data_IF_883612538031
#
_entry.id   IF_883612538031
#
_cell.length_a   1.000
_cell.length_b   1.000
_cell.length_c   1.000
_cell.angle_alpha   90.00
_cell.angle_beta   90.00
_cell.angle_gamma   90.00
#
_symmetry.space_group_name_H-M   'P 1'
#
loop_
_entity.id
_entity.type
_entity.pdbx_description
1 polymer ?
#
# COMPACT_ATOMS: atom_id res chain seq x y z
N UNK A 1 -4.32 21.81 -5.19
CA UNK A 1 -3.67 20.40 -5.56
C UNK A 1 -3.19 20.25 -3.96
N UNK A 2 -2.16 21.72 -4.26
CA UNK A 2 -1.25 21.61 -2.91
C UNK A 2 -1.62 22.04 -1.62
N UNK A 3 -2.46 22.62 -1.25
CA UNK A 3 -3.47 22.90 -0.37
C UNK A 3 -4.13 21.46 0.24
N UNK A 4 -4.65 20.64 -0.65
CA UNK A 4 -5.63 19.36 -0.55
C UNK A 4 -4.35 18.03 0.06
N UNK A 5 -3.29 18.02 -1.11
CA UNK A 5 -1.96 17.31 -0.71
C UNK A 5 -1.26 17.38 0.82
N UNK A 6 -1.12 18.63 1.46
CA UNK A 6 -0.74 19.06 2.48
C UNK A 6 -2.13 18.76 3.85
N UNK A 7 -2.93 19.06 4.16
CA UNK A 7 -4.13 18.78 4.55
C UNK A 7 -4.43 17.23 4.74
N UNK A 8 -4.45 16.60 3.25
CA UNK A 8 -4.65 15.08 3.83
C UNK A 8 -3.34 14.44 4.37
N UNK A 9 -2.12 14.93 3.86
CA UNK A 9 -0.84 14.22 4.98
C UNK A 9 -0.96 14.48 6.49
N UNK A 10 -1.28 15.72 6.89
CA UNK A 10 -1.59 15.80 8.04
C UNK A 10 -2.86 14.73 8.09
N UNK A 11 -4.12 14.48 7.83
CA UNK A 11 -4.70 14.07 8.36
C UNK A 11 -4.44 12.36 8.45
N UNK A 12 -3.56 12.00 7.31
CA UNK A 12 -2.83 10.46 7.16
C UNK A 12 -2.50 10.34 8.41
N UNK A 13 -1.20 11.18 8.72
CA UNK A 13 -0.06 11.69 10.11
C UNK A 13 -1.41 10.60 11.32
N UNK A 14 -2.27 11.74 11.42
CA UNK A 14 -3.10 11.45 12.71
C UNK A 14 -3.59 9.98 12.56
N UNK A 15 -4.54 9.78 11.58
CA UNK A 15 -5.30 8.88 11.02
C UNK A 15 -4.50 7.48 11.54
N UNK A 16 -3.29 7.16 11.28
CA UNK A 16 -2.38 6.28 11.11
C UNK A 16 -1.56 5.54 13.02
N UNK A 17 -1.43 6.68 13.55
CA UNK A 17 -1.05 6.66 14.88
C UNK A 17 -2.11 6.22 15.69
N UNK A 18 -3.84 6.30 15.25
CA UNK A 18 -4.20 5.91 16.12
C UNK A 18 -4.83 4.02 15.89
N UNK A 19 -3.81 3.92 14.61
CA UNK A 19 -3.96 2.38 14.54
C UNK A 19 -3.57 1.33 15.55
N UNK A 20 -4.89 0.52 16.08
CA UNK A 20 -4.39 -0.62 17.00
C UNK A 20 -2.31 -1.56 16.26
N UNK A 21 -1.46 -2.01 16.76
CA UNK A 21 -0.54 -1.85 16.85
C UNK A 21 -0.49 -4.04 16.00
N UNK A 22 -1.64 -4.51 16.49
CA UNK A 22 -2.27 -5.87 15.94
C UNK A 22 -2.79 -5.88 15.00
N UNK A 23 -3.23 -4.77 14.53
CA UNK A 23 -3.83 -4.47 13.25
C UNK A 23 -2.86 -3.51 11.45
N UNK A 24 -1.28 -3.82 12.13
CA UNK A 24 -0.37 -3.50 11.51
C UNK A 24 -0.41 -4.28 10.18
N UNK A 25 -0.45 -5.37 10.19
CA UNK A 25 -0.48 -6.08 8.75
C UNK A 25 -1.90 -6.42 7.60
N UNK A 26 -3.16 -5.99 8.60
CA UNK A 26 -4.09 -5.36 7.89
C UNK A 26 -4.59 -4.41 7.66
N UNK A 27 -3.44 -3.14 7.67
CA UNK A 27 -3.32 -1.95 7.84
C UNK A 27 -2.54 -1.56 6.20
N UNK A 28 -1.85 -2.27 6.69
CA UNK A 28 -0.42 -2.75 4.79
C UNK A 28 -1.72 -3.04 4.15
N UNK A 29 -2.40 -4.30 4.05
CA UNK A 29 -3.01 -4.56 3.29
C UNK A 29 -4.23 -3.48 2.89
N UNK A 30 -4.94 -2.98 3.56
CA UNK A 30 -6.18 -1.98 2.89
C UNK A 30 -5.34 -0.70 2.32
N UNK A 31 -4.59 -0.64 3.06
CA UNK A 31 -3.58 0.65 1.97
C UNK A 31 -3.31 0.33 0.48
N UNK A 32 -3.11 -0.73 0.64
CA UNK A 32 -2.34 -1.09 -0.92
C UNK A 32 -4.00 -1.82 -1.46
N UNK A 33 -4.64 -2.43 -1.21
CA UNK A 33 -6.26 -2.03 -1.68
C UNK A 33 -6.61 -0.75 -2.49
N UNK A 34 -6.72 0.31 -1.24
CA UNK A 34 -6.97 1.40 -1.72
C UNK A 34 -6.21 2.30 -2.58
N UNK A 35 -4.80 1.90 -2.70
CA UNK A 35 -4.19 2.24 -3.69
C UNK A 35 -4.47 2.19 -5.28
N UNK A 36 -5.13 0.57 -5.00
CA UNK A 36 -5.79 0.72 -7.05
C UNK A 36 -6.33 1.64 -7.12
N UNK A 37 -6.84 2.64 -6.82
CA UNK A 37 -7.39 3.99 -7.44
C UNK A 37 -6.69 4.43 -8.21
N UNK A 38 -5.54 3.56 -8.36
CA UNK A 38 -5.07 4.24 -9.88
C UNK A 38 -5.10 3.80 -11.12
N UNK A 39 -6.68 2.83 -10.98
CA UNK A 39 -7.46 2.52 -11.92
C UNK A 39 -8.08 3.83 -12.81
N UNK A 40 -8.15 4.95 -11.75
CA UNK A 40 -9.06 6.13 -12.12
C UNK A 40 -7.86 6.39 -13.26
N UNK A 41 -6.71 6.62 -12.89
CA UNK A 41 -5.53 7.27 -13.70
C UNK A 41 -5.96 6.45 -15.39
N UNK A 42 -5.49 5.16 -15.31
CA UNK A 42 -6.09 4.08 -16.33
C UNK A 42 -7.37 4.44 -17.42
N UNK A 43 -8.63 4.94 -16.29
CA UNK A 43 -9.87 4.90 -16.71
C UNK A 43 -9.92 6.07 -17.47
N UNK A 44 -9.20 7.38 -17.62
CA UNK A 44 -9.55 8.59 -17.72
C UNK A 44 -8.51 8.65 -19.37
N UNK A 45 -8.03 7.52 -19.18
CA UNK A 45 -6.73 7.83 -20.02
C UNK A 45 -7.29 6.66 -21.50
N UNK A 46 -8.62 5.65 -20.88
CA UNK A 46 -8.86 4.93 -21.87
C UNK A 46 -9.88 5.43 -23.06
N UNK A 47 -9.84 4.79 -24.17
CA UNK A 47 -10.69 5.52 -25.42
C UNK A 47 -10.13 4.47 -26.70
N UNK A 48 -10.92 4.75 -27.36
CA UNK A 48 -10.78 3.97 -28.85
C UNK A 48 -12.45 3.58 -29.02
N UNK A 49 -12.33 2.31 -29.17
CA UNK A 49 -13.44 1.31 -29.26
C UNK A 49 -13.72 -0.03 -28.47
N UNK A 50 -13.60 -1.39 -29.08
CA UNK A 50 -13.68 -2.03 -28.08
C UNK A 50 -12.42 -2.85 -27.67
N UNK A 51 -11.33 -1.96 -28.41
CA UNK A 51 -10.04 -2.58 -28.25
C UNK A 51 -9.33 -0.97 -28.29
N UNK A 52 -8.34 -0.73 -27.92
CA UNK A 52 -7.29 0.52 -27.93
C UNK A 52 -7.05 0.89 -29.21
N UNK A 53 -6.89 2.00 -29.52
CA UNK A 53 -6.40 2.23 -31.15
C UNK A 53 -5.17 2.78 -31.34
N UNK A 54 -4.55 3.21 -29.58
CA UNK A 54 -3.13 3.69 -30.22
C UNK A 54 -2.75 3.34 -28.81
N UNK A 55 -1.19 3.65 -28.84
CA UNK A 55 -0.12 3.15 -27.81
C UNK A 55 -0.51 3.94 -26.11
N UNK A 56 -0.74 5.04 -26.08
CA UNK A 56 -1.42 5.29 -24.92
C UNK A 56 -2.77 4.55 -24.18
N UNK A 57 -3.56 4.67 -24.88
CA UNK A 57 -5.04 4.13 -24.87
C UNK A 57 -4.67 2.74 -24.54
N UNK A 58 -3.72 1.77 -24.87
CA UNK A 58 -3.29 0.24 -24.76
C UNK A 58 -2.56 0.62 -23.29
N UNK A 59 -1.86 1.06 -22.95
CA UNK A 59 -0.91 1.44 -21.59
C UNK A 59 -2.11 2.14 -20.51
N UNK A 60 -2.87 2.53 -20.70
CA UNK A 60 -3.93 3.06 -19.83
C UNK A 60 -4.78 1.98 -19.47
N UNK A 61 -5.59 0.95 -20.75
CA UNK A 61 -6.20 0.22 -20.79
C UNK A 61 -5.59 -1.11 -19.85
N UNK A 62 -4.26 -1.62 -19.42
CA UNK A 62 -3.03 -2.11 -18.94
C UNK A 62 -3.26 -1.83 -17.20
N UNK A 63 -3.08 -0.57 -17.58
CA UNK A 63 -2.92 -0.13 -15.91
C UNK A 63 -4.56 -0.47 -15.25
N UNK A 64 -5.19 -0.05 -15.84
CA UNK A 64 -6.77 0.04 -15.44
C UNK A 64 -6.88 -1.85 -15.39
N UNK A 65 -6.73 -2.59 -15.82
CA UNK A 65 -6.50 -4.34 -15.76
C UNK A 65 -6.15 -4.59 -14.43
N UNK A 66 -4.36 -4.32 -14.40
CA UNK A 66 -3.82 -4.39 -13.21
C UNK A 66 -3.82 -3.44 -12.36
N UNK A 67 -4.80 -2.47 -11.82
CA UNK A 67 -5.29 -1.53 -10.61
C UNK A 67 -6.32 -2.57 -10.35
N UNK A 68 -7.34 -3.28 -11.31
CA UNK A 68 -8.76 -4.07 -10.74
C UNK A 68 -7.84 -5.12 -9.73
N UNK A 69 -6.92 -5.94 -10.71
CA UNK A 69 -5.72 -6.70 -9.91
C UNK A 69 -6.16 -6.59 -8.57
N UNK A 70 -5.35 -5.24 -8.20
CA UNK A 70 -4.76 -4.85 -6.75
C UNK A 70 -5.93 -4.35 -5.74
N UNK A 71 -6.83 -3.80 -6.73
CA UNK A 71 -8.38 -3.22 -5.79
C UNK A 71 -9.21 -5.14 -5.31
N UNK A 72 -9.92 -5.80 -5.97
CA UNK A 72 -10.46 -6.62 -5.64
C UNK A 72 -9.44 -7.99 -4.68
N UNK A 73 -8.24 -8.63 -5.23
CA UNK A 73 -7.26 -8.86 -4.72
C UNK A 73 -7.51 -8.25 -3.17
N UNK A 74 -6.49 -7.38 -2.99
CA UNK A 74 -6.54 -6.57 -1.79
C UNK A 74 -7.39 -6.54 -0.61
N UNK A 75 -8.83 -5.78 -1.22
CA UNK A 75 -9.55 -5.77 -0.03
C UNK A 75 -9.94 -7.83 0.05
N UNK A 76 -10.10 -8.54 -0.99
CA UNK A 76 -10.65 -9.86 -0.36
C UNK A 76 -9.62 -10.48 0.81
N UNK A 77 -8.04 -9.80 0.68
CA UNK A 77 -7.18 -10.42 1.24
C UNK A 77 -7.35 -9.44 2.55
N UNK A 78 -7.72 -8.46 2.99
CA UNK A 78 -8.16 -7.30 3.85
C UNK A 78 -9.23 -7.96 4.86
N UNK A 79 -10.02 -8.54 4.20
CA UNK A 79 -10.89 -9.25 4.70
C UNK A 79 -10.85 -10.24 5.38
N UNK A 80 -9.73 -11.44 4.66
CA UNK A 80 -9.61 -12.77 5.42
C UNK A 80 -8.64 -12.41 6.50
N UNK A 81 -7.38 -11.61 6.68
CA UNK A 81 -6.84 -11.18 7.46
C UNK A 81 -7.67 -10.36 8.79
N UNK A 82 -8.88 -9.51 8.53
CA UNK A 82 -9.75 -9.23 9.89
C UNK A 82 -10.49 -9.85 10.30
N UNK A 83 -10.45 -11.05 9.62
CA UNK A 83 -11.79 -12.28 9.62
C UNK A 83 -10.77 -13.19 10.70
N UNK A 84 -9.46 -13.31 10.78
CA UNK A 84 -8.59 -14.25 12.23
C UNK A 84 -8.99 -13.94 13.11
N UNK A 85 -9.30 -12.66 13.68
CA UNK A 85 -8.92 -11.86 14.57
C UNK A 85 -10.69 -11.90 15.29
N UNK A 86 -11.40 -12.16 14.52
CA UNK A 86 -12.69 -12.94 15.53
C UNK A 86 -13.20 -14.24 15.98
N UNK A 87 -13.73 -13.57 16.96
CA UNK A 87 -13.93 -14.67 17.88
C UNK A 87 -15.19 -15.67 18.08
N UNK A 88 -15.08 -16.75 18.43
CA UNK A 88 -16.67 -17.41 18.30
C UNK A 88 -17.37 -17.12 19.72
N UNK A 89 -17.08 -16.33 20.51
CA UNK A 89 -17.83 -16.22 21.74
C UNK A 89 -18.33 -14.37 21.27
N UNK A 90 -17.26 -13.44 20.02
CA UNK A 90 -18.29 -12.46 19.71
C UNK A 90 -19.81 -12.71 19.00
N UNK A 91 -20.26 -11.58 19.66
CA UNK A 91 -21.31 -11.40 18.52
C UNK A 91 -22.16 -11.66 17.21
N UNK A 92 -22.96 -11.89 16.78
CA UNK A 92 -23.26 -11.94 14.91
C UNK A 92 -23.34 -10.64 14.45
N UNK A 93 -22.20 -10.95 13.69
CA UNK A 93 -21.87 -9.40 12.90
C UNK A 93 -22.49 -8.90 11.59
N UNK A 94 -23.51 -8.40 11.18
CA UNK A 94 -24.51 -7.84 10.07
C UNK A 94 -23.80 -7.29 9.28
N UNK A 95 -22.55 -7.40 8.67
CA UNK A 95 -21.63 -6.41 7.96
C UNK A 95 -22.49 -6.15 6.63
N UNK A 96 -23.27 -7.43 5.80
CA UNK A 96 -24.07 -6.58 4.52
C UNK A 96 -25.05 -5.64 5.37
N UNK A 97 -24.87 -5.03 5.97
CA UNK A 97 -25.33 -3.94 6.47
C UNK A 97 -24.96 -2.71 5.67
N UNK A 98 -23.98 -2.97 5.75
CA UNK A 98 -23.46 -1.60 5.09
C UNK A 98 -22.93 -1.56 3.66
N UNK A 99 -23.64 -2.25 3.04
CA UNK A 99 -24.42 -2.74 1.59
C UNK A 99 -25.68 -1.26 1.29
N UNK A 100 -26.07 -1.00 2.80
CA UNK A 100 -27.22 0.13 2.31
C UNK A 100 -26.54 1.50 2.07
N UNK A 101 -25.96 2.27 2.62
CA UNK A 101 -24.94 3.53 2.93
C UNK A 101 -23.93 3.13 1.44
N UNK A 102 -23.69 2.38 0.85
CA UNK A 102 -23.21 1.85 -0.73
C UNK A 102 -24.33 2.23 -1.30
N UNK A 103 -25.24 1.46 -1.41
CA UNK A 103 -25.95 1.46 -2.65
C UNK A 103 -26.66 3.17 -2.65
N UNK A 104 -27.03 3.56 -1.25
CA UNK A 104 -27.54 4.65 -1.03
C UNK A 104 -26.60 5.96 -1.66
N UNK A 105 -25.18 5.66 -1.44
CA UNK A 105 -24.33 6.89 -1.55
C UNK A 105 -24.04 6.88 -3.72
N UNK A 106 -24.15 5.82 -4.20
CA UNK A 106 -23.66 5.19 -5.89
C UNK A 106 -25.41 5.73 -6.19
N UNK A 107 -26.39 5.18 -5.41
CA UNK A 107 -27.60 4.86 -6.21
C UNK A 107 -28.25 7.18 -6.38
N UNK A 108 -27.55 7.37 -5.24
CA UNK A 108 -27.81 9.51 -5.32
C UNK A 108 -27.04 9.74 -6.33
N UNK A 109 -25.84 9.41 -6.66
CA UNK A 109 -24.79 9.61 -8.13
C UNK A 109 -25.69 9.17 -9.26
N UNK A 110 -26.20 8.15 -9.14
CA UNK A 110 -26.56 7.96 -10.82
C UNK A 110 -27.82 8.67 -10.63
N UNK A 111 -28.94 8.95 -9.44
CA UNK A 111 -29.88 9.71 -9.94
C UNK A 111 -29.80 11.09 -10.10
N UNK A 112 -28.68 11.50 -9.60
CA UNK A 112 -28.33 12.77 -10.05
C UNK A 112 -27.71 13.22 -11.21
N UNK A 113 -27.02 12.30 -11.51
CA UNK A 113 -26.53 11.94 -13.07
C UNK A 113 -27.41 11.84 -14.02
N UNK A 114 -28.06 10.92 -13.96
CA UNK A 114 -29.42 10.88 -14.96
C UNK A 114 -30.58 11.84 -15.19
N UNK A 115 -30.55 12.49 -14.28
CA UNK A 115 -31.48 14.59 -14.09
C UNK A 115 -30.88 15.45 -14.28
N UNK A 116 -29.38 15.26 -14.91
CA UNK A 116 -28.76 16.40 -15.56
C UNK A 116 -27.85 17.23 -14.70
N UNK A 117 -28.02 16.81 -13.62
CA UNK A 117 -27.03 17.39 -12.59
C UNK A 117 -25.90 17.21 -13.00
N UNK A 118 -25.07 18.25 -13.38
CA UNK A 118 -23.45 18.30 -13.85
C UNK A 118 -22.42 18.60 -12.61
N UNK A 119 -21.17 18.22 -12.85
CA UNK A 119 -19.92 18.98 -11.73
C UNK A 119 -20.26 18.22 -10.10
N UNK A 120 -21.10 16.94 -10.69
CA UNK A 120 -20.73 15.86 -9.22
C UNK A 120 -19.62 15.61 -8.58
N UNK A 121 -18.76 15.15 -9.96
CA UNK A 121 -17.73 14.56 -9.41
C UNK A 121 -16.50 15.08 -8.76
N UNK A 122 -16.38 16.06 -7.97
CA UNK A 122 -15.91 16.41 -7.34
C UNK A 122 -16.17 16.57 -5.68
N UNK A 123 -17.60 16.59 -5.53
CA UNK A 123 -18.46 16.20 -4.61
C UNK A 123 -18.36 14.35 -3.92
N UNK A 124 -18.04 13.41 -5.02
CA UNK A 124 -17.90 12.38 -5.18
C UNK A 124 -16.77 11.66 -4.89
N UNK A 125 -15.95 12.53 -5.09
CA UNK A 125 -14.25 12.30 -5.27
C UNK A 125 -14.42 12.88 -3.41
N UNK A 126 -14.69 13.44 -3.14
CA UNK A 126 -14.47 14.25 -1.79
C UNK A 126 -15.03 13.07 -0.77
N UNK A 127 -16.19 12.79 -1.03
CA UNK A 127 -16.97 11.88 -0.40
C UNK A 127 -16.32 9.91 -0.27
N UNK A 128 -15.56 10.14 -1.50
CA UNK A 128 -15.06 8.54 -1.70
C UNK A 128 -13.66 8.65 -0.74
N UNK A 129 -12.91 9.94 -1.22
CA UNK A 129 -11.52 10.32 -0.45
C UNK A 129 -12.09 9.84 1.53
N UNK A 130 -13.11 10.60 2.31
CA UNK A 130 -13.25 10.51 3.31
C UNK A 130 -13.74 9.25 3.94
N UNK A 131 -14.31 8.24 3.14
CA UNK A 131 -14.54 6.95 3.22
C UNK A 131 -13.13 6.20 3.04
N UNK A 132 -12.36 6.48 2.50
CA UNK A 132 -10.75 6.04 2.23
C UNK A 132 -10.02 6.46 3.47
N UNK A 133 -10.22 7.42 4.09
CA UNK A 133 -9.78 7.89 6.04
C UNK A 133 -10.48 7.14 6.64
N UNK A 134 -12.22 7.21 6.38
CA UNK A 134 -12.80 6.14 7.40
C UNK A 134 -12.16 4.74 7.62
N UNK A 135 -11.55 3.99 6.21
CA UNK A 135 -10.75 3.19 6.04
C UNK A 135 -10.30 2.67 7.17
N UNK A 136 -8.61 3.22 6.97
CA UNK A 136 -7.66 3.67 7.77
C UNK A 136 -8.25 3.93 9.43
N UNK A 137 -9.05 4.88 9.46
CA UNK A 137 -9.46 5.13 11.15
C UNK A 137 -10.46 4.04 11.71
N UNK A 138 -11.07 3.34 10.78
CA UNK A 138 -11.61 1.83 11.23
C UNK A 138 -10.66 1.01 11.72
N UNK A 139 -9.33 1.11 11.15
CA UNK A 139 -8.43 0.38 11.99
C UNK A 139 -7.65 0.80 13.26
N UNK A 140 -8.20 1.46 13.83
CA UNK A 140 -8.14 2.02 15.64
C UNK A 140 -8.66 0.83 16.36
N UNK A 141 -9.64 0.05 15.97
CA UNK A 141 -9.78 -0.96 16.87
C UNK A 141 -10.45 -2.38 16.12
N UNK A 142 -10.31 -2.80 16.95
CA UNK A 142 -10.43 -4.43 16.37
C UNK A 142 -11.97 -4.84 16.05
N UNK A 143 -13.11 -3.82 16.63
CA UNK A 143 -14.36 -3.85 17.09
C UNK A 143 -14.49 -2.78 15.26
N UNK A 144 -14.14 -2.03 15.32
CA UNK A 144 -14.38 -1.60 13.73
C UNK A 144 -13.29 -1.76 12.72
N UNK A 145 -12.64 -2.39 13.09
CA UNK A 145 -11.82 -3.04 11.95
C UNK A 145 -12.48 -3.44 10.06
N UNK A 146 -13.55 -4.12 10.66
CA UNK A 146 -14.50 -4.68 9.35
C UNK A 146 -15.13 -3.85 9.09
N UNK A 147 -15.62 -2.27 9.80
CA UNK A 147 -16.09 -1.01 9.27
C UNK A 147 -15.30 -0.75 8.21
N UNK A 148 -13.82 -0.58 8.71
CA UNK A 148 -13.24 -0.04 8.19
C UNK A 148 -12.41 -0.63 6.63
N UNK A 149 -12.94 -1.62 6.37
CA UNK A 149 -12.63 -2.32 5.35
C UNK A 149 -13.55 -1.67 4.21
N UNK A 150 -15.21 -2.07 4.91
CA UNK A 150 -16.27 -1.65 4.18
C UNK A 150 -15.96 -0.05 3.80
N UNK A 151 -15.73 0.59 4.11
CA UNK A 151 -15.62 2.05 3.82
C UNK A 151 -14.55 2.49 3.09
N UNK A 152 -13.79 1.58 2.94
CA UNK A 152 -12.58 1.22 1.85
C UNK A 152 -13.12 0.69 0.69
N UNK A 153 -13.88 -0.05 0.57
CA UNK A 153 -14.60 -0.69 -0.58
C UNK A 153 -15.79 0.20 -0.85
N UNK A 154 -16.63 1.15 -0.43
CA UNK A 154 -17.13 2.21 -0.71
C UNK A 154 -16.46 3.31 -1.26
N UNK A 155 -15.40 3.47 -0.72
CA UNK A 155 -14.79 4.81 -1.10
C UNK A 155 -14.16 4.53 -2.91
N UNK A 156 -13.80 3.43 -2.82
CA UNK A 156 -12.82 2.82 -4.25
C UNK A 156 -14.09 2.73 -5.19
N UNK A 157 -15.02 2.58 -4.67
CA UNK A 157 -16.31 2.28 -5.86
C UNK A 157 -17.22 3.13 -6.13
N UNK A 158 -17.12 4.68 -5.38
CA UNK A 158 -17.56 5.41 -5.36
C UNK A 158 -16.64 6.27 -6.26
N UNK A 159 -15.37 6.05 -6.08
CA UNK A 159 -14.27 6.83 -6.85
C UNK A 159 -14.24 6.39 -8.26
N UNK A 160 -14.25 5.49 -8.52
CA UNK A 160 -14.47 4.63 -10.01
C UNK A 160 -15.84 5.14 -10.51
N UNK A 161 -16.73 5.14 -9.55
CA UNK A 161 -17.78 5.82 -10.24
C UNK A 161 -18.21 6.59 -10.64
N UNK A 162 -17.54 7.72 -10.13
CA UNK A 162 -17.62 8.82 -10.56
C UNK A 162 -16.65 9.57 -11.66
N UNK A 163 -15.58 8.46 -11.46
CA UNK A 163 -14.68 9.02 -12.64
C UNK A 163 -15.46 8.28 -14.43
N UNK A 164 -16.48 7.11 -13.87
CA UNK A 164 -16.92 6.69 -15.29
C UNK A 164 -18.20 7.49 -15.97
N UNK A 165 -18.70 7.82 -14.79
CA UNK A 165 -20.05 9.11 -14.82
C UNK A 165 -19.43 10.26 -15.30
N UNK A 166 -18.12 10.99 -14.97
CA UNK A 166 -17.18 11.95 -16.26
C UNK A 166 -16.82 11.83 -17.13
N UNK A 167 -16.59 9.84 -18.01
CA UNK A 167 -16.77 9.86 -19.13
C UNK A 167 -17.65 9.70 -20.04
N UNK A 168 -17.88 10.21 -21.53
CA UNK A 168 -18.63 10.03 -22.69
C UNK A 168 -18.15 8.28 -23.06
N UNK A 169 -18.52 7.69 -22.42
CA UNK A 169 -18.59 6.05 -22.51
C UNK A 169 -19.63 5.66 -23.97
N UNK A 170 -19.02 5.74 -25.21
CA UNK A 170 -19.56 4.69 -26.18
C UNK A 170 -19.57 3.62 -25.74
N UNK A 171 -21.12 2.44 -25.43
CA UNK A 171 -21.24 1.18 -26.02
C UNK A 171 -20.15 0.25 -25.48
N UNK A 172 -19.30 0.61 -27.24
CA UNK A 172 -18.29 0.05 -27.32
C UNK A 172 -16.66 -0.17 -26.34
N UNK A 173 -16.45 1.52 -25.86
CA UNK A 173 -15.59 1.93 -25.06
C UNK A 173 -16.16 1.09 -23.54
N UNK A 174 -17.44 1.13 -23.15
CA UNK A 174 -18.33 0.21 -21.63
C UNK A 174 -17.89 -1.11 -21.88
N UNK A 175 -17.93 -1.72 -22.93
CA UNK A 175 -17.88 -3.12 -23.07
C UNK A 175 -15.86 -3.18 -22.83
N UNK A 176 -15.27 -2.28 -23.32
CA UNK A 176 -13.73 -2.55 -22.98
C UNK A 176 -13.15 -2.23 -21.70
N UNK A 177 -13.99 -1.26 -21.16
CA UNK A 177 -14.12 -0.67 -19.53
C UNK A 177 -14.24 -2.11 -18.40
N UNK A 178 -15.28 -2.84 -19.28
CA UNK A 178 -16.10 -4.21 -18.01
C UNK A 178 -14.75 -5.10 -18.14
N UNK A 179 -14.82 -5.43 -19.35
CA UNK A 179 -13.65 -6.15 -19.78
C UNK A 179 -12.45 -6.10 -19.16
N UNK A 180 -11.73 -5.19 -18.80
CA UNK A 180 -10.40 -4.92 -18.36
C UNK A 180 -10.90 -4.91 -16.81
N UNK A 181 -11.81 -4.10 -16.43
CA UNK A 181 -12.03 -4.04 -15.10
C UNK A 181 -12.21 -5.30 -14.31
N UNK A 182 -13.68 -6.27 -15.05
CA UNK A 182 -14.24 -7.44 -14.85
C UNK A 182 -13.24 -8.73 -14.79
N UNK A 183 -12.24 -8.72 -15.63
CA UNK A 183 -11.12 -9.41 -16.05
C UNK A 183 -9.95 -9.60 -14.79
N UNK A 184 -9.35 -8.10 -14.66
CA UNK A 184 -8.55 -8.06 -13.51
C UNK A 184 -9.31 -8.32 -12.23
N UNK A 185 -10.49 -8.14 -12.12
CA UNK A 185 -11.27 -8.18 -11.00
C UNK A 185 -11.16 -9.87 -10.73
N UNK A 186 -11.61 -10.46 -11.14
CA UNK A 186 -11.43 -12.33 -11.77
C UNK A 186 -10.55 -12.68 -11.17
N UNK A 187 -8.79 -12.50 -11.85
CA UNK A 187 -8.16 -13.11 -11.41
C UNK A 187 -7.72 -12.22 -9.98
N UNK A 188 -7.85 -10.80 -9.31
CA UNK A 188 -7.40 -10.71 -7.88
C UNK A 188 -8.42 -11.48 -7.19
N UNK A 189 -9.54 -11.45 -7.32
CA UNK A 189 -10.21 -12.47 -6.36
C UNK A 189 -10.00 -14.15 -6.50
N UNK A 190 -9.72 -14.76 -7.69
CA UNK A 190 -8.69 -15.82 -7.81
C UNK A 190 -7.88 -15.96 -6.81
N UNK A 191 -6.47 -15.22 -7.24
CA UNK A 191 -5.47 -15.25 -6.70
C UNK A 191 -6.05 -15.12 -4.85
N UNK A 192 -6.40 -14.01 -4.55
CA UNK A 192 -6.69 -13.67 -3.06
C UNK A 192 -7.90 -15.34 -2.35
N UNK A 193 -8.08 -15.78 -2.82
CA UNK A 193 -8.90 -16.49 -2.37
C UNK A 193 -7.94 -18.30 -1.91
N UNK A 194 -6.99 -18.17 -3.14
CA UNK A 194 -6.59 -19.71 -3.12
C UNK A 194 -4.80 -19.12 -2.25
N UNK A 195 -4.72 -18.42 -2.14
CA UNK A 195 -3.53 -18.26 -1.06
C UNK A 195 -3.78 -18.77 0.56
N UNK A 196 -2.75 -19.24 1.19
CA UNK A 196 -3.15 -19.55 2.13
C UNK A 196 -2.78 -18.11 3.33
N UNK A 197 -3.19 -18.58 4.86
CA UNK A 197 -3.44 -17.35 5.63
C UNK A 197 -1.62 -16.70 5.87
N UNK A 198 -1.02 -17.74 5.99
CA UNK A 198 0.53 -17.57 6.49
C UNK A 198 1.35 -16.98 5.20
N UNK A 199 0.63 -16.83 3.79
CA UNK A 199 1.18 -16.26 2.79
C UNK A 199 0.58 -14.79 2.53
N UNK A 200 -0.13 -14.53 3.04
CA UNK A 200 -0.76 -12.63 3.04
C UNK A 200 0.27 -11.55 2.79
N UNK A 201 1.24 -11.87 3.70
CA UNK A 201 2.62 -10.74 3.53
C UNK A 201 3.10 -10.85 2.07
N UNK A 202 3.21 -11.63 1.74
CA UNK A 202 3.99 -11.90 0.16
C UNK A 202 3.10 -11.73 -0.71
N UNK A 203 1.78 -11.89 -0.36
CA UNK A 203 0.73 -11.71 -1.71
C UNK A 203 0.41 -9.74 -1.31
N UNK A 204 0.65 -9.38 -0.52
CA UNK A 204 0.51 -7.97 -0.43
C UNK A 204 1.70 -7.22 -1.09
N UNK A 205 2.59 -7.50 -0.79
CA UNK A 205 4.04 -7.20 -1.63
C UNK A 205 3.53 -7.52 -3.21
N UNK A 206 2.93 -8.44 -3.39
CA UNK A 206 2.98 -8.71 -5.40
C UNK A 206 1.91 -7.77 -5.74
N UNK A 207 0.83 -7.87 -5.09
CA UNK A 207 0.09 -7.19 -5.35
C UNK A 207 0.70 -5.19 -5.50
N UNK A 208 0.57 -4.96 -4.30
CA UNK A 208 1.81 -3.40 -4.30
C UNK A 208 2.92 -3.14 -5.22
N UNK A 209 3.63 -4.06 -6.69
CA UNK A 209 4.06 -4.26 -7.59
C UNK A 209 3.23 -3.53 -8.95
N UNK A 210 1.90 -4.41 -8.55
CA UNK A 210 0.83 -3.66 -9.78
C UNK A 210 0.64 -2.11 -9.66
N UNK A 211 0.60 -1.58 -8.07
CA UNK A 211 0.34 -0.19 -8.13
C UNK A 211 1.34 0.61 -8.70
N UNK A 212 3.04 0.21 -8.51
CA UNK A 212 3.92 1.11 -9.08
C UNK A 212 4.20 1.07 -10.41
N UNK A 213 3.73 -0.04 -11.05
CA UNK A 213 3.94 -0.46 -12.53
C UNK A 213 2.50 0.76 -12.99
N UNK A 214 1.33 0.00 -12.75
CA UNK A 214 -0.07 1.20 -12.98
C UNK A 214 0.94 2.61 -13.32
N UNK A 215 1.10 3.13 -12.26
CA UNK A 215 1.81 4.77 -12.27
C UNK A 215 2.51 4.69 -12.93
N UNK A 216 3.70 3.87 -13.39
CA UNK A 216 4.77 4.19 -14.84
C UNK A 216 3.59 4.42 -16.15
N UNK A 217 2.89 3.13 -16.09
CA UNK A 217 2.13 3.03 -17.69
C UNK A 217 1.14 4.18 -17.50
N UNK A 218 0.50 4.77 -16.79
CA UNK A 218 -0.47 5.94 -16.41
C UNK A 218 0.54 7.39 -16.77
N UNK A 219 1.27 7.48 -16.11
CA UNK A 219 2.55 8.40 -16.66
C UNK A 219 3.35 8.65 -18.17
N UNK A 220 3.58 7.34 -18.81
CA UNK A 220 3.59 7.14 -19.80
C UNK A 220 2.74 7.57 -20.79
N UNK A 221 1.52 7.34 -20.40
CA UNK A 221 0.20 7.32 -21.58
C UNK A 221 0.08 8.53 -21.14
N UNK A 222 -0.12 9.49 -20.03
CA UNK A 222 -0.29 10.89 -20.23
C UNK A 222 0.61 11.70 -21.00
N UNK A 223 1.79 11.79 -21.02
CA UNK A 223 2.89 12.45 -21.56
C UNK A 223 2.43 12.27 -23.19
N UNK A 224 2.20 11.04 -23.47
CA UNK A 224 1.74 10.91 -24.82
C UNK A 224 0.55 11.75 -25.54
N UNK A 225 -0.31 11.42 -24.10
CA UNK A 225 -1.75 12.48 -24.65
C UNK A 225 -1.83 13.74 -24.83
N UNK A 226 -0.95 14.25 -23.48
CA UNK A 226 -0.94 15.84 -23.67
C UNK A 226 0.29 16.73 -23.94
N UNK A 227 1.10 15.69 -24.52
CA UNK A 227 2.27 16.00 -25.36
C UNK A 227 2.03 17.61 -25.83
N UNK A 228 1.25 17.67 -26.92
CA UNK A 228 0.81 18.57 -27.55
C UNK A 228 0.31 20.23 -26.94
N UNK A 229 -0.34 19.81 -25.42
CA UNK A 229 -1.03 21.12 -24.63
C UNK A 229 0.21 21.59 -23.88
N UNK A 230 1.00 20.56 -23.90
CA UNK A 230 2.61 21.63 -23.38
C UNK A 230 2.99 23.02 -23.42
N UNK A 231 3.16 23.06 -24.65
CA UNK A 231 3.70 24.10 -25.05
C UNK A 231 2.74 25.41 -24.97
N UNK A 232 1.26 25.38 -24.70
CA UNK A 232 0.78 26.82 -24.39
C UNK A 232 -0.16 26.79 -23.03
N UNK A 233 0.27 25.35 -22.31
CA UNK A 233 -0.54 25.25 -20.86
C UNK A 233 1.09 26.01 -19.55
N UNK A 234 0.57 26.80 -19.26
CA UNK A 234 1.46 27.40 -18.31
C UNK A 234 1.06 26.76 -16.97
N UNK A 235 1.01 25.76 -16.58
CA UNK A 235 1.48 24.70 -15.33
C UNK A 235 2.17 23.27 -16.35
N UNK A 236 2.09 23.11 -17.21
CA UNK A 236 3.42 22.44 -17.85
C UNK A 236 4.53 21.54 -17.48
N UNK A 237 5.35 22.61 -16.90
CA UNK A 237 6.27 22.14 -16.31
C UNK A 237 6.16 21.49 -14.75
N UNK A 238 4.78 21.29 -13.90
CA UNK A 238 4.56 20.91 -12.97
C UNK A 238 4.05 19.46 -13.42
N UNK A 239 3.68 19.15 -14.30
CA UNK A 239 2.50 18.08 -14.47
C UNK A 239 4.01 17.64 -15.06
N UNK A 240 4.78 17.97 -16.29
CA UNK A 240 6.37 17.17 -16.40
C UNK A 240 7.01 16.79 -15.04
N UNK A 241 6.93 17.59 -13.99
CA UNK A 241 7.50 17.31 -12.93
C UNK A 241 6.59 16.26 -12.20
N UNK A 242 5.75 15.80 -12.10
CA UNK A 242 4.49 14.97 -11.32
C UNK A 242 4.83 13.61 -12.75
N UNK A 243 4.99 13.76 -13.83
CA UNK A 243 4.91 12.61 -14.93
C UNK A 243 6.41 11.80 -14.50
N UNK A 244 7.59 12.92 -14.24
CA UNK A 244 8.71 12.20 -14.19
C UNK A 244 9.12 11.57 -12.53
N UNK A 245 8.63 12.28 -11.55
CA UNK A 245 8.58 11.60 -10.10
C UNK A 245 7.68 10.39 -10.01
N UNK A 246 6.51 10.48 -10.59
CA UNK A 246 5.40 8.77 -10.47
C UNK A 246 5.97 8.01 -11.39
N UNK A 247 6.98 8.26 -12.35
CA UNK A 247 7.69 7.52 -13.12
C UNK A 247 8.42 6.71 -12.78
N UNK A 248 9.50 7.23 -11.85
CA UNK A 248 10.34 7.49 -10.75
C UNK A 248 10.06 6.23 -9.80
N UNK A 249 9.15 7.00 -9.13
CA UNK A 249 8.74 5.92 -7.50
C UNK A 249 8.15 5.04 -7.93
N UNK A 250 7.40 4.82 -9.11
CA UNK A 250 6.29 4.04 -9.50
C UNK A 250 7.78 2.77 -9.89
N UNK A 251 8.69 2.90 -10.35
CA UNK A 251 9.50 2.03 -11.11
C UNK A 251 10.52 1.18 -9.73
N UNK A 252 10.17 2.27 -9.09
CA UNK A 252 11.30 1.81 -7.79
C UNK A 252 10.30 0.82 -7.36
N UNK A 253 8.83 1.24 -6.91
CA UNK A 253 7.87 0.42 -6.32
C UNK A 253 8.13 -0.92 -6.71
N UNK A 254 7.38 -0.97 -8.09
CA UNK A 254 7.33 -2.33 -9.00
C UNK A 254 8.56 -3.22 -8.78
N UNK A 255 9.58 -3.05 -8.94
CA UNK A 255 10.93 -3.85 -9.23
C UNK A 255 11.04 -4.24 -7.44
N UNK A 256 11.30 -3.27 -6.18
CA UNK A 256 11.28 -3.58 -4.94
C UNK A 256 10.52 -4.36 -4.61
N UNK A 257 9.00 -4.37 -4.85
CA UNK A 257 8.01 -5.47 -4.02
C UNK A 257 8.04 -6.39 -4.93
N UNK A 258 8.54 -7.01 -6.35
CA UNK A 258 8.55 -7.81 -6.61
C UNK A 258 9.75 -9.11 -5.71
N UNK A 259 11.22 -7.96 -5.68
CA UNK A 259 11.95 -8.77 -4.70
C UNK A 259 11.91 -9.08 -3.52
N UNK A 260 10.99 -8.33 -2.97
CA UNK A 260 11.01 -8.39 -1.35
C UNK A 260 9.44 -9.98 -1.57
N UNK A 261 8.44 -10.14 -2.67
CA UNK A 261 8.04 -11.02 -2.68
C UNK A 261 8.43 -12.48 -3.11
N UNK A 262 9.61 -12.33 -4.30
CA UNK A 262 10.45 -13.41 -4.00
C UNK A 262 11.26 -13.93 -3.18
N UNK A 263 11.45 -13.05 -2.09
CA UNK A 263 12.53 -13.71 -1.07
C UNK A 263 11.85 -14.02 0.20
N UNK A 264 10.39 -13.74 0.26
CA UNK A 264 9.55 -13.94 1.54
C UNK A 264 8.87 -15.56 0.47
N UNK A 265 8.66 -15.28 -0.72
CA UNK A 265 8.29 -16.70 -1.31
C UNK A 265 9.21 -17.68 -1.27
N UNK A 266 10.50 -17.55 -0.51
CA UNK A 266 11.86 -18.67 -1.17
C UNK A 266 12.34 -18.58 -2.11
N UNK A 267 11.60 -17.75 -3.40
CA UNK A 267 11.54 -17.83 -4.97
C UNK A 267 13.53 -17.39 -5.05
N UNK A 268 13.66 -16.38 -4.25
CA UNK A 268 15.20 -15.80 -4.40
C UNK A 268 15.44 -16.09 -2.87
N UNK A 269 17.00 -16.15 -2.90
CA UNK A 269 17.06 -15.99 -1.42
C UNK A 269 17.22 -14.98 -0.28
N UNK A 270 17.03 -14.98 0.74
CA UNK A 270 16.42 -14.47 1.55
C UNK A 270 17.82 -13.88 2.59
N UNK A 271 18.77 -14.27 1.61
CA UNK A 271 20.68 -13.92 2.54
C UNK A 271 20.50 -12.26 1.46
N UNK A 272 21.09 -11.49 1.96
CA UNK A 272 21.42 -10.01 1.50
C UNK A 272 22.08 -10.01 0.13
N UNK A 273 21.92 -9.66 -1.00
CA UNK A 273 22.96 -9.79 -2.04
C UNK A 273 24.10 -8.44 -2.00
N UNK A 274 25.30 -8.47 -1.51
CA UNK A 274 25.91 -7.53 -1.55
C UNK A 274 26.91 -7.39 -2.85
N UNK A 275 26.23 -6.15 -3.68
CA UNK A 275 27.49 -6.66 -5.09
C UNK A 275 28.52 -5.52 -4.59
N UNK A 276 29.65 -5.61 -4.80
CA UNK A 276 30.73 -5.14 -5.06
C UNK A 276 30.67 -3.46 -5.19
N UNK A 277 30.97 -2.59 -4.59
CA UNK A 277 30.69 -0.99 -4.83
C UNK A 277 29.34 -0.50 -4.98
N UNK A 278 28.56 -1.48 -4.35
CA UNK A 278 27.00 -1.60 -4.57
C UNK A 278 26.36 0.47 -3.82
N UNK A 279 27.05 0.69 -2.66
CA UNK A 279 26.97 2.34 -2.72
C UNK A 279 27.03 2.96 -3.97
N UNK A 280 28.47 2.65 -4.84
CA UNK A 280 28.56 4.01 -6.06
C UNK A 280 27.43 3.44 -6.90
N UNK A 281 27.23 2.45 -7.29
CA UNK A 281 26.34 1.83 -8.13
C UNK A 281 24.82 2.39 -7.48
N UNK A 282 24.46 2.69 -6.39
CA UNK A 282 22.90 3.30 -6.15
C UNK A 282 22.81 4.65 -6.22
N UNK A 283 24.29 5.12 -5.73
CA UNK A 283 24.02 6.67 -5.80
C UNK A 283 24.26 7.33 -7.44
N UNK A 284 25.62 6.16 -8.38
CA UNK A 284 25.13 6.61 -9.96
C UNK A 284 23.65 6.45 -10.31
N UNK A 285 22.68 5.26 -10.07
CA UNK A 285 21.79 5.27 -10.37
C UNK A 285 20.78 6.65 -10.17
N UNK A 286 21.22 6.57 -9.11
CA UNK A 286 20.36 8.04 -8.57
C UNK A 286 20.45 9.45 -8.97
N UNK A 287 21.71 9.64 -9.59
CA UNK A 287 22.66 10.76 -10.01
C UNK A 287 22.36 10.69 -11.68
N UNK A 288 22.06 9.46 -12.18
CA UNK A 288 21.41 9.40 -13.41
C UNK A 288 19.98 9.74 -13.76
N UNK A 289 19.45 9.46 -12.68
CA UNK A 289 18.06 10.07 -12.83
C UNK A 289 17.49 11.36 -12.19
N UNK A 290 18.62 11.91 -11.44
CA UNK A 290 18.47 13.48 -11.77
C UNK A 290 19.07 14.19 -12.95
N UNK A 291 20.31 13.46 -13.37
CA UNK A 291 20.78 14.34 -14.69
C UNK A 291 19.44 13.67 -15.88
N UNK A 292 18.94 12.62 -15.84
CA UNK A 292 17.75 12.46 -16.99
C UNK A 292 16.82 13.59 -16.68
N UNK A 293 16.22 13.93 -15.01
CA UNK A 293 15.29 14.78 -14.92
C UNK A 293 15.81 16.15 -15.79
N UNK A 294 17.13 16.38 -15.23
CA UNK A 294 17.40 17.60 -15.44
C UNK A 294 17.43 18.10 -17.17
N UNK A 295 18.14 16.98 -18.10
CA UNK A 295 17.77 16.49 -19.50
C UNK A 295 16.32 16.75 -20.03
N UNK A 296 15.43 16.40 -19.31
CA UNK A 296 13.61 16.16 -19.55
C UNK A 296 13.16 17.24 -19.82
N UNK A 297 13.79 18.25 -19.22
CA UNK A 297 13.53 19.67 -19.28
C UNK A 297 14.34 20.73 -19.59
N UNK A 298 15.31 20.67 -20.25
CA UNK A 298 16.71 21.25 -21.48
C UNK A 298 15.62 21.26 -23.13
N UNK A 299 14.83 19.90 -22.94
CA UNK A 299 14.58 20.07 -24.50
C UNK A 299 12.66 19.51 -24.31
N UNK A 300 12.16 20.33 -25.17
CA UNK A 300 10.67 19.98 -25.42
C UNK A 300 9.86 18.72 -26.42
N UNK A 301 11.20 18.48 -27.13
CA UNK A 301 10.38 17.18 -28.02
C UNK A 301 10.34 16.09 -27.56
N UNK A 302 9.26 15.47 -27.93
CA UNK A 302 8.74 14.34 -27.73
C UNK A 302 9.43 12.96 -27.90
N UNK A 303 10.60 13.09 -28.24
CA UNK A 303 11.68 12.23 -28.66
C UNK A 303 12.61 12.21 -26.99
N UNK A 304 12.61 13.31 -26.98
CA UNK A 304 13.94 13.74 -25.67
C UNK A 304 12.98 13.03 -24.65
N UNK A 305 11.28 13.20 -24.25
CA UNK A 305 10.63 13.46 -23.24
C UNK A 305 10.68 11.77 -22.80
N UNK A 306 9.96 11.49 -23.67
CA UNK A 306 9.75 9.83 -23.70
C UNK A 306 11.08 9.11 -23.51
N UNK A 307 12.19 9.39 -23.89
CA UNK A 307 13.58 8.97 -24.09
C UNK A 307 13.63 8.94 -22.71
N UNK A 308 13.83 10.21 -21.71
CA UNK A 308 13.98 10.30 -20.06
C UNK A 308 12.81 9.59 -19.09
N UNK A 309 11.78 9.70 -19.69
CA UNK A 309 10.81 8.82 -19.16
C UNK A 309 10.96 7.64 -19.01
N UNK A 310 11.34 6.68 -20.06
CA UNK A 310 12.07 5.79 -21.08
C UNK A 310 13.03 5.20 -19.96
N UNK A 311 14.58 6.15 -19.87
CA UNK A 311 15.48 5.99 -19.15
C UNK A 311 14.82 5.82 -17.23
N UNK A 312 14.55 6.58 -16.84
CA UNK A 312 13.78 6.68 -15.86
C UNK A 312 13.30 5.27 -15.43
N UNK A 313 12.58 4.80 -15.63
CA UNK A 313 11.94 3.96 -15.64
C UNK A 313 12.38 2.68 -15.40
N UNK A 314 13.73 2.31 -16.49
CA UNK A 314 14.70 1.48 -16.04
C UNK A 314 15.71 1.57 -15.09
N UNK A 315 15.70 2.49 -14.86
CA UNK A 315 17.12 3.12 -14.36
C UNK A 315 16.40 2.90 -12.65
N UNK A 316 15.21 3.79 -12.48
CA UNK A 316 14.24 3.88 -11.06
C UNK A 316 13.95 1.81 -11.08
N UNK A 317 13.78 1.08 -12.40
CA UNK A 317 13.31 -0.38 -11.62
C UNK A 317 14.85 -1.13 -11.07
N UNK A 318 15.47 -0.88 -11.84
CA UNK A 318 17.19 -1.52 -11.60
C UNK A 318 17.22 -0.82 -10.13
N UNK A 319 17.06 0.46 -9.68
CA UNK A 319 17.39 0.93 -8.24
C UNK A 319 16.47 0.37 -7.26
N UNK A 320 15.33 -0.42 -7.50
CA UNK A 320 14.21 -1.11 -6.52
C UNK A 320 14.58 -2.24 -6.45
N UNK A 321 15.20 -2.71 -7.56
CA UNK A 321 15.64 -3.92 -7.58
C UNK A 321 17.18 -4.34 -6.55
N UNK A 322 18.40 -3.26 -7.23
CA UNK A 322 19.35 -3.47 -6.14
C UNK A 322 19.66 -3.26 -5.24
N UNK A 323 18.75 -2.17 -4.09
CA UNK A 323 18.08 -1.61 -3.08
C UNK A 323 17.84 -2.50 -1.67
N UNK A 324 16.13 -3.62 -2.64
CA UNK A 324 16.06 -4.29 -1.86
C UNK A 324 16.78 -5.80 -2.07
N UNK A 325 17.29 -6.18 -3.04
CA UNK A 325 18.33 -7.67 -3.10
C UNK A 325 19.49 -7.32 -2.03
N UNK A 326 19.25 -5.83 -1.42
CA UNK A 326 20.94 -6.00 -0.45
C UNK A 326 20.09 -5.93 1.25
N UNK A 327 18.52 -6.27 0.70
CA UNK A 327 18.12 -6.40 2.81
C UNK A 327 18.03 -7.87 2.78
N UNK A 328 17.91 -8.31 4.06
CA UNK A 328 17.68 -9.54 4.12
C UNK A 328 16.36 -10.06 4.29
N UNK A 329 15.69 -11.29 4.41
CA UNK A 329 14.48 -12.16 4.65
C UNK A 329 14.09 -11.28 5.78
N UNK A 330 14.59 -11.07 6.95
CA UNK A 330 14.24 -10.71 8.39
C UNK A 330 13.69 -9.56 8.43
N UNK A 331 13.74 -8.62 7.33
CA UNK A 331 13.84 -6.79 7.67
C UNK A 331 13.15 -6.80 6.41
N UNK A 332 12.31 -7.72 5.65
CA UNK A 332 11.53 -7.32 3.71
C UNK A 332 10.19 -6.75 4.66
N UNK A 333 9.44 -7.02 6.22
CA UNK A 333 8.42 -6.11 6.63
C UNK A 333 8.60 -4.42 6.72
N UNK A 334 9.62 -4.28 6.87
CA UNK A 334 10.09 -3.27 6.90
C UNK A 334 10.19 -2.70 5.58
N UNK A 335 10.83 -3.27 4.52
CA UNK A 335 10.95 -2.92 2.88
C UNK A 335 9.20 -2.65 2.14
N UNK A 336 8.66 -3.46 2.67
CA UNK A 336 7.04 -4.11 2.40
C UNK A 336 6.55 -2.53 2.78
N UNK A 337 6.59 -2.30 4.18
CA UNK A 337 6.00 -0.60 4.33
C UNK A 337 6.48 0.80 3.69
N UNK A 338 7.72 0.44 3.62
CA UNK A 338 8.17 1.65 2.58
C UNK A 338 8.03 1.95 1.63
N UNK A 339 7.86 0.74 0.57
CA UNK A 339 7.89 0.60 -0.52
C UNK A 339 6.29 0.95 -0.77
N UNK A 340 5.31 0.88 0.12
CA UNK A 340 3.86 0.86 0.73
C UNK A 340 3.63 2.63 0.54
N UNK A 341 4.35 3.41 1.32
CA UNK A 341 4.45 4.59 1.79
C UNK A 341 5.02 5.26 0.19
N UNK A 342 5.78 4.62 -0.78
CA UNK A 342 6.31 5.24 -1.98
C UNK A 342 5.07 5.02 -2.86
N UNK A 343 3.96 3.97 -3.18
CA UNK A 343 3.32 4.10 -3.73
C UNK A 343 2.05 4.74 -3.59
N UNK A 344 1.71 4.90 -2.49
CA UNK A 344 1.03 6.38 -2.17
C UNK A 344 1.89 7.40 -2.37
N UNK A 345 3.02 8.06 -2.69
CA UNK A 345 3.44 9.22 -3.29
C UNK A 345 3.75 9.09 -4.74
N UNK A 346 3.65 7.97 -5.45
CA UNK A 346 3.15 7.97 -6.87
C UNK A 346 2.25 8.39 -7.27
N UNK A 347 0.67 7.97 -6.81
CA UNK A 347 -0.65 8.32 -6.46
C UNK A 347 -0.47 9.27 -6.35
N UNK A 348 0.32 10.39 -5.69
CA UNK A 348 0.02 11.85 -5.27
C UNK A 348 0.22 12.26 -6.64
N UNK A 349 1.54 11.56 -7.31
CA UNK A 349 2.03 12.24 -8.27
C UNK A 349 0.69 12.32 -9.98
N UNK A 350 0.27 11.09 -9.83
CA UNK A 350 -0.91 11.24 -10.86
C UNK A 350 -1.63 11.80 -10.24
N UNK A 351 -2.26 12.05 -9.23
CA UNK A 351 -3.38 12.87 -8.90
C UNK A 351 -2.78 14.27 -9.23
N UNK A 352 -1.47 14.66 -9.21
CA UNK A 352 -0.90 16.68 -9.71
C UNK A 352 -1.30 16.34 -11.02
N UNK A 353 -0.74 15.42 -11.91
CA UNK A 353 -0.72 15.46 -12.84
C UNK A 353 -1.96 14.78 -14.12
N UNK A 354 -3.10 14.62 -13.56
CA UNK A 354 -4.70 14.40 -14.04
C UNK A 354 -5.45 15.47 -13.10
N UNK A 355 -4.58 16.40 -12.28
CA UNK A 355 -5.67 17.97 -11.45
C UNK A 355 -6.75 16.58 -10.84
N UNK A 356 -6.57 15.63 -10.03
CA UNK A 356 -7.77 14.77 -9.33
C UNK A 356 -7.08 14.83 -8.11
N UNK A 357 -8.42 15.14 -7.45
CA UNK A 357 -8.10 15.29 -5.88
C UNK A 357 -8.42 13.85 -5.35
N UNK A 358 -9.15 13.10 -5.22
CA UNK A 358 -9.19 11.49 -4.92
C UNK A 358 -8.10 11.21 -4.96
N UNK A 359 -7.85 11.24 -6.60
CA UNK A 359 -5.74 10.38 -5.95
C UNK A 359 -4.67 11.24 -5.60
N UNK A 360 -4.68 12.07 -5.39
CA UNK A 360 -4.08 13.02 -4.21
C UNK A 360 -4.38 12.97 -3.01
N UNK A 361 -5.51 12.67 -2.26
CA UNK A 361 -5.75 12.57 -0.95
C UNK A 361 -5.76 11.60 -0.27
N UNK A 362 -6.03 10.68 -1.65
CA UNK A 362 -5.49 8.86 -1.32
C UNK A 362 -4.10 8.78 -0.95
N UNK A 363 -3.54 9.31 -1.88
CA UNK A 363 -2.34 9.16 -1.99
C UNK A 363 -1.10 9.63 -0.82
N UNK A 364 -1.55 10.91 -0.64
CA UNK A 364 -1.34 11.40 0.79
C UNK A 364 -1.38 10.26 2.01
N UNK A 365 -2.54 9.45 2.42
CA UNK A 365 -3.14 9.18 3.30
C UNK A 365 -2.31 7.67 3.23
N UNK A 366 -2.52 7.11 1.62
CA UNK A 366 -1.08 6.25 2.15
C UNK A 366 0.24 5.92 2.42
N UNK A 367 0.84 7.31 1.44
CA UNK A 367 2.20 7.63 1.92
C UNK A 367 2.69 8.24 3.51
N UNK A 368 1.92 8.98 3.87
CA UNK A 368 2.22 9.11 5.18
C UNK A 368 1.79 7.58 5.91
N UNK A 369 0.98 6.88 5.88
CA UNK A 369 0.96 5.60 6.74
C UNK A 369 1.84 4.87 6.38
N UNK A 370 2.92 4.64 5.27
CA UNK A 370 3.64 3.35 4.87
C UNK A 370 4.90 4.11 5.68
N UNK A 371 5.31 5.31 5.76
CA UNK A 371 6.36 6.39 6.40
C UNK A 371 5.73 6.36 7.92
N UNK A 372 4.75 6.25 8.51
CA UNK A 372 4.86 6.23 9.87
C UNK A 372 4.92 4.30 10.52
N UNK A 373 3.94 3.37 9.53
CA UNK A 373 4.36 2.02 10.00
C UNK A 373 5.80 1.83 9.79
N UNK A 374 6.48 2.33 8.65
CA UNK A 374 7.64 1.93 8.52
C UNK A 374 9.07 2.21 9.80
N UNK A 375 8.75 4.04 10.26
CA UNK A 375 8.71 3.89 11.19
C UNK A 375 8.42 3.40 12.54
N UNK A 376 7.49 2.69 13.13
CA UNK A 376 6.91 2.26 14.09
C UNK A 376 7.46 0.70 13.89
N UNK A 377 7.72 0.08 12.67
CA UNK A 377 8.52 -1.23 12.53
C UNK A 377 9.97 -1.19 12.88
N UNK A 378 10.69 -0.51 12.23
CA UNK A 378 12.35 -0.16 13.11
C UNK A 378 12.22 0.55 13.82
N UNK A 379 11.64 1.26 14.72
CA UNK A 379 11.95 1.30 16.44
C UNK A 379 11.39 0.05 16.95
N UNK A 380 10.38 -0.91 16.56
CA UNK A 380 10.23 -2.01 17.18
C UNK A 380 10.74 -3.16 17.11
N UNK A 381 12.28 -2.91 16.44
CA UNK A 381 13.60 -4.02 15.72
C UNK A 381 14.57 -3.36 16.32
N UNK A 382 14.36 -2.23 17.25
CA UNK A 382 15.54 -1.49 17.33
C UNK A 382 16.58 -1.29 16.19
N UNK A 383 16.83 -0.82 15.23
CA UNK A 383 16.88 -0.50 13.76
C UNK A 383 17.10 0.48 13.33
N UNK A 384 17.74 1.29 12.79
CA UNK A 384 17.14 2.94 12.03
C UNK A 384 17.25 2.91 10.53
N UNK A 385 16.45 3.67 9.91
CA UNK A 385 16.40 3.79 8.75
C UNK A 385 18.23 3.85 7.64
N UNK A 386 18.45 4.91 8.11
CA UNK A 386 20.00 4.80 7.60
C UNK A 386 20.97 4.21 8.94
N UNK A 387 21.41 3.55 9.21
CA UNK A 387 22.37 2.74 9.27
C UNK A 387 23.65 3.72 9.37
N UNK A 388 23.64 4.98 9.82
CA UNK A 388 25.25 5.75 9.83
C UNK A 388 25.30 4.85 11.63
N UNK A 389 26.37 4.34 11.11
CA UNK A 389 27.90 3.81 11.54
C UNK A 389 28.51 2.58 11.07
N UNK A 390 29.80 2.49 10.60
CA UNK A 390 30.60 1.83 10.12
C UNK A 390 30.87 1.17 11.93
N UNK A 391 31.42 1.91 12.41
CA UNK A 391 31.65 1.41 14.29
C UNK A 391 31.12 1.05 15.06
N UNK A 392 29.00 1.06 14.56
CA UNK A 392 28.55 0.58 15.50
C UNK A 392 28.59 -0.82 14.94
N UNK A 393 28.41 -1.54 13.82
CA UNK A 393 28.90 -2.95 13.81
C UNK A 393 29.95 -3.53 14.11
N UNK A 394 31.03 -2.62 14.39
CA UNK A 394 31.69 -2.90 15.89
C UNK A 394 31.47 -3.06 16.76
N UNK A 395 30.88 -2.03 17.25
CA UNK A 395 30.30 -1.82 18.35
C UNK A 395 28.99 -3.59 19.13
N UNK A 396 28.77 -3.28 18.06
CA UNK A 396 27.38 -4.96 17.91
C UNK A 396 27.99 -6.17 17.78
N UNK A 397 29.21 -5.90 17.11
CA UNK A 397 29.44 -7.11 17.35
C UNK A 397 30.56 -7.40 18.57
N UNK A 398 31.67 -6.28 18.95
CA UNK A 398 32.39 -6.21 20.52
C UNK A 398 31.41 -6.37 21.52
N UNK A 399 30.22 -5.86 21.27
CA UNK A 399 29.45 -5.70 22.44
C UNK A 399 29.08 -7.22 22.56
N UNK A 400 28.45 -7.70 21.18
CA UNK A 400 28.45 -9.89 21.34
C UNK A 400 29.14 -10.57 21.63
N UNK A 401 30.57 -9.77 21.23
CA UNK A 401 32.13 -10.66 21.79
C UNK A 401 32.37 -10.15 22.90
N UNK A 402 32.15 -9.26 23.72
CA UNK A 402 31.87 -9.31 25.29
C UNK A 402 30.88 -9.73 25.84
N UNK A 403 29.94 -9.82 25.28
CA UNK A 403 28.49 -10.45 25.88
C UNK A 403 28.59 -12.22 25.93
N UNK A 404 29.35 -12.67 24.85
CA UNK A 404 30.22 -13.99 24.62
C UNK A 404 31.43 -14.04 25.92
N UNK A 405 31.15 -13.67 27.05
CA UNK A 405 31.73 -13.83 28.03
C UNK A 405 31.19 -15.28 27.92
N UNK A 406 32.05 -16.75 28.54
CA UNK A 406 32.31 -17.99 28.45
C UNK A 406 30.88 -17.80 29.71
N UNK A 407 29.34 -18.06 28.94
CA UNK A 407 28.00 -18.80 30.23
C UNK A 407 28.07 -19.67 29.61
N UNK A 408 28.93 -20.66 30.05
CA UNK A 408 28.93 -21.75 30.40
C UNK A 408 28.01 -22.53 31.42
N UNK A 409 26.61 -22.02 31.40
CA UNK A 409 25.78 -22.74 32.21
C UNK A 409 25.29 -23.77 31.28
N UNK A 410 25.28 -25.30 31.93
CA UNK A 410 25.12 -26.00 31.39
C UNK A 410 23.84 -25.59 31.22
N UNK A 411 22.93 -25.63 29.37
CA UNK A 411 21.21 -26.21 29.17
C UNK A 411 21.15 -27.03 29.87
N UNK A 412 19.97 -26.49 30.65
CA UNK A 412 19.10 -28.18 31.19
C UNK A 412 18.45 -28.72 29.86
N UNK A 413 18.65 -30.10 29.89
CA UNK A 413 17.70 -30.57 29.53
C UNK A 413 16.66 -31.39 29.65
N UNK A 414 15.61 -30.57 29.43
CA UNK A 414 14.20 -31.40 30.19
C UNK A 414 13.61 -32.24 29.04
N UNK A 415 12.94 -33.17 29.91
CA UNK A 415 12.25 -33.81 29.18
C UNK A 415 10.78 -33.29 29.65
N UNK A 416 9.65 -33.37 28.06
CA UNK A 416 8.05 -32.88 28.04
C UNK A 416 7.85 -33.35 29.59
N UNK A 417 7.98 -34.69 30.08
CA UNK A 417 7.07 -34.78 31.07
C UNK A 417 7.71 -33.87 32.66
N UNK A 418 8.74 -33.21 32.35
CA UNK A 418 9.65 -32.40 33.86
C UNK A 418 8.56 -31.12 33.32
N UNK A 419 8.38 -30.35 31.99
CA UNK A 419 8.12 -29.13 31.65
C UNK A 419 6.64 -29.04 32.21
N UNK A 420 5.74 -30.50 32.10
CA UNK A 420 4.23 -30.90 32.23
C UNK A 420 4.33 -30.75 33.97
N UNK A 421 5.23 -31.27 34.56
CA UNK A 421 4.80 -30.96 35.71
C UNK A 421 5.31 -29.88 36.64
N UNK A 422 6.15 -29.09 35.94
CA UNK A 422 6.60 -28.02 36.82
C UNK A 422 5.01 -26.86 36.01
N UNK A 423 4.47 -26.96 35.07
CA UNK A 423 3.63 -26.35 34.41
C UNK A 423 2.22 -26.51 35.59
N UNK A 424 1.83 -27.90 36.14
CA UNK A 424 0.98 -28.41 36.69
C UNK A 424 1.38 -27.68 38.34
N UNK A 425 2.59 -27.53 38.68
CA UNK A 425 2.99 -27.28 40.26
C UNK A 425 2.56 -25.84 39.76
N UNK A 426 3.19 -25.05 39.20
CA UNK A 426 2.65 -23.30 38.73
C UNK A 426 1.26 -23.10 38.80
N UNK A 427 0.35 -24.13 38.11
CA UNK A 427 -1.04 -23.92 38.42
C UNK A 427 -1.59 -23.73 39.87
N UNK A 428 -1.39 -25.33 40.46
CA UNK A 428 -1.52 -25.52 41.40
C UNK A 428 -1.24 -24.42 42.72
N UNK A 429 0.28 -23.89 42.58
CA UNK A 429 0.47 -22.60 43.09
C UNK A 429 -0.58 -21.29 42.93
N UNK A 430 -1.18 -21.01 41.74
CA UNK A 430 -2.30 -20.21 41.31
C UNK A 430 -3.35 -19.81 42.17
N UNK A 431 -3.74 -21.25 42.14
CA UNK A 431 -4.83 -21.86 42.56
C UNK A 431 -4.63 -21.66 43.76
N UNK A 432 -3.85 -22.18 44.58
CA UNK A 432 -3.86 -21.78 46.40
C UNK A 432 -3.81 -20.52 46.74
N UNK A 433 -3.38 -19.36 46.06
CA UNK A 433 -3.82 -18.35 46.00
C UNK A 433 -5.02 -17.47 45.92
N UNK A 434 -6.00 -18.13 45.21
CA UNK A 434 -7.35 -17.69 44.69
C UNK A 434 -8.26 -18.14 45.29
N UNK A 435 -8.22 -18.83 46.71
CA UNK A 435 -9.12 -19.57 47.26
C UNK A 435 -9.27 -18.48 48.15
N UNK A 436 -10.77 -17.95 48.54
CA UNK A 436 -11.49 -17.04 49.54
C UNK A 436 -11.13 -17.32 50.59
N UNK A 437 -11.08 -16.64 51.43
CA UNK A 437 -10.58 -16.76 53.13
C UNK A 437 -12.41 -16.35 53.30
N UNK A 438 -12.93 -17.58 53.26
CA UNK A 438 -14.37 -17.65 53.97
C UNK A 438 -14.20 -18.68 55.89
N UNK A 439 -14.43 -17.27 56.11
CA UNK A 439 -14.91 -17.55 57.76
C UNK A 439 -13.80 -17.08 58.67
N UNK A 440 -13.82 -16.11 59.34
CA UNK A 440 -13.85 -15.45 60.30
C UNK A 440 -14.78 -14.99 60.97
N UNK A 441 -16.23 -15.58 62.14
CA UNK A 441 -17.08 -15.19 62.54
C UNK A 441 -16.46 -13.72 63.74
N UNK A 442 -17.76 -13.33 63.97
CA UNK A 442 -17.54 -12.20 64.85
C UNK A 442 -16.90 -12.32 66.04
N UNK A 443 -16.14 -11.57 66.63
CA UNK A 443 -15.23 -11.29 67.90
C UNK A 443 -16.50 -10.29 68.87
N UNK A 444 -16.79 -11.49 69.93
CA UNK A 444 -17.83 -10.54 71.13
C UNK A 444 -17.01 -9.32 71.77
N UNK A 445 -17.25 -8.37 71.30
CA UNK A 445 -16.85 -7.21 72.66
C UNK A 445 -17.66 -7.49 73.90
N UNK A 446 -16.92 -7.30 75.31
CA UNK A 446 -17.06 -6.98 76.33
C UNK A 446 -16.26 -5.89 76.60
#
# INVERSE_FOLDING_TARGET
>A
MTTIFGLSGIVGYHTVWGVTPALHSPLMSVTNAVSGITAVGGLLLMGGGMVPGTVPQGLAATAAFISSINIFGGFLVTQRMLDMFRRPTDPSEHNYLYAIPALAFLGAYGTAVSSGCTDLEQMMYLGSSLCCVGALAGLSSQKTSRLGNALGMIGVSSGIAATLGSLDLSPELAVQVAACMGGGAGIGLLVAKKIEITDLPQLVAAFHSLVGMAAVLTCLATYMVDYSTFATDDTANVIKAALFLGTYIGGVTFSGSLVAYGKLQGLLSSAPLLLPGRHLLNSGLLAANVGAMAYYFMDDSMTVGLGCLGTTAALSTLMGFTLTSAIGGADMPVVITVLNSYSGWALCAEGFMLNNNLMTIVGALIGSSGAILSYIMCKAMNRYFAQRDPGRLRHVQHGRRQADGHHRHPHGSGHCRDSVHDQGRQEHHRDARLRPVCGQGPIPAR
#
